data_IF_976727959792
#
_entry.id   IF_976727959792
#
_cell.length_a   1.000
_cell.length_b   1.000
_cell.length_c   1.000
_cell.angle_alpha   90.00
_cell.angle_beta   90.00
_cell.angle_gamma   90.00
#
_symmetry.space_group_name_H-M   'P 1'
#
loop_
_entity.id
_entity.type
_entity.pdbx_description
1 polymer ?
#
# COMPACT_ATOMS: atom_id res chain seq x y z
N UNK A 1 4.05 26.21 3.16
CA UNK A 1 3.34 25.04 2.93
C UNK A 1 3.75 23.86 2.50
N UNK A 2 3.84 22.38 3.64
CA UNK A 2 4.20 21.41 2.68
C UNK A 2 3.18 20.97 1.95
N UNK A 3 3.91 20.31 0.62
CA UNK A 3 3.11 19.33 0.00
C UNK A 3 2.53 18.16 0.57
N UNK A 4 1.69 18.16 1.50
CA UNK A 4 1.09 16.85 2.31
C UNK A 4 0.63 15.70 1.08
N UNK A 5 0.06 15.50 0.17
CA UNK A 5 0.35 14.90 -0.53
C UNK A 5 1.80 14.21 -1.06
N UNK A 6 2.59 14.73 -1.42
CA UNK A 6 4.20 14.22 -1.76
C UNK A 6 4.77 13.92 -0.39
N UNK A 7 4.85 14.01 0.83
CA UNK A 7 4.96 13.26 2.14
C UNK A 7 4.68 12.23 2.35
N UNK A 8 2.89 11.92 2.33
CA UNK A 8 2.06 10.93 2.56
C UNK A 8 2.30 9.98 1.27
N UNK A 9 2.55 10.61 0.21
CA UNK A 9 3.37 9.40 -1.49
C UNK A 9 5.09 9.18 -0.67
N UNK A 10 5.75 9.66 -0.13
CA UNK A 10 7.11 9.12 0.57
C UNK A 10 7.23 8.60 1.03
N UNK A 11 6.43 8.65 2.02
CA UNK A 11 6.24 7.67 3.53
C UNK A 11 5.49 6.10 2.64
N UNK A 12 4.41 6.22 2.16
CA UNK A 12 3.81 5.21 1.15
C UNK A 12 5.30 4.30 0.46
N UNK A 13 5.80 4.92 0.04
CA UNK A 13 7.03 4.17 -1.20
C UNK A 13 7.45 3.40 -0.45
N UNK A 14 8.55 3.84 0.48
CA UNK A 14 8.70 2.96 1.40
C UNK A 14 8.44 1.92 2.05
N UNK A 15 7.21 1.24 2.33
CA UNK A 15 5.96 0.55 2.38
C UNK A 15 5.93 -0.63 1.43
N UNK A 16 5.59 0.52 0.07
CA UNK A 16 5.56 -0.44 -0.74
C UNK A 16 7.29 -1.12 -1.12
N UNK A 17 7.84 -0.53 -1.34
CA UNK A 17 8.78 -1.14 -1.63
C UNK A 17 9.70 -2.04 -0.87
N UNK A 18 9.47 -1.64 0.52
CA UNK A 18 9.80 -3.50 1.48
C UNK A 18 8.82 -4.44 0.88
N UNK A 19 7.47 -4.31 0.84
CA UNK A 19 6.31 -5.04 0.37
C UNK A 19 6.96 -6.01 -0.82
N UNK A 20 7.51 -5.02 -1.76
CA UNK A 20 8.04 -5.99 -3.05
C UNK A 20 9.56 -6.57 -2.58
N UNK A 21 10.18 -6.06 -2.15
CA UNK A 21 11.54 -6.42 -1.52
C UNK A 21 11.68 -8.44 -0.99
N UNK A 22 10.01 -7.76 -0.11
CA UNK A 22 9.86 -9.51 0.75
C UNK A 22 8.56 -10.22 0.36
N UNK A 23 8.02 -9.67 -0.59
CA UNK A 23 6.55 -10.52 -1.44
C UNK A 23 7.07 -12.13 -2.08
N UNK A 24 8.92 -12.15 -2.77
CA UNK A 24 9.01 -13.18 -2.97
C UNK A 24 9.53 -13.95 -1.62
N UNK A 25 10.34 -13.71 -1.02
CA UNK A 25 10.91 -14.85 0.14
C UNK A 25 9.66 -14.81 1.01
N UNK A 26 8.31 -13.97 1.01
CA UNK A 26 7.67 -14.69 1.73
C UNK A 26 6.43 -16.34 1.28
N UNK A 27 6.55 -16.23 0.18
CA UNK A 27 5.97 -17.66 -0.68
C UNK A 27 6.68 -18.80 0.31
N UNK A 28 8.03 -18.71 0.77
CA UNK A 28 8.28 -20.07 1.59
C UNK A 28 8.98 -19.55 2.96
N UNK A 29 9.19 -18.07 3.23
CA UNK A 29 9.41 -17.77 4.49
C UNK A 29 8.55 -16.98 4.83
N UNK A 30 7.55 -17.68 6.95
CA UNK A 30 7.42 -16.75 7.33
C UNK A 30 7.51 -15.46 8.17
N UNK A 31 8.44 -15.73 8.44
CA UNK A 31 8.77 -13.93 8.92
C UNK A 31 9.09 -12.91 7.73
N UNK A 32 9.04 -13.32 6.92
CA UNK A 32 8.74 -12.53 5.73
C UNK A 32 7.41 -11.98 5.01
N UNK A 33 6.47 -12.95 5.27
CA UNK A 33 5.36 -12.90 5.83
C UNK A 33 4.70 -12.04 6.25
N UNK A 34 4.70 -12.50 7.97
CA UNK A 34 4.69 -11.45 8.61
C UNK A 34 5.17 -10.13 8.24
N UNK A 35 6.69 -9.63 8.04
CA UNK A 35 7.12 -8.16 7.52
C UNK A 35 5.91 -7.31 6.45
N UNK A 36 5.72 -8.43 5.67
CA UNK A 36 4.45 -8.06 4.32
C UNK A 36 3.04 -7.49 5.14
N UNK A 37 2.76 -8.36 6.21
CA UNK A 37 1.89 -8.17 6.66
C UNK A 37 1.74 -7.01 8.02
N UNK A 38 2.74 -6.44 7.97
CA UNK A 38 3.44 -4.93 8.90
C UNK A 38 3.56 -3.80 8.11
N UNK A 39 4.11 -3.68 7.16
CA UNK A 39 3.57 -3.23 5.96
C UNK A 39 2.41 -2.65 5.47
N UNK A 40 2.01 -3.76 5.20
CA UNK A 40 0.45 -3.40 4.55
C UNK A 40 -0.52 -2.44 5.65
N UNK A 41 -0.04 -2.56 7.40
CA UNK A 41 -0.99 -2.05 7.86
C UNK A 41 -0.48 -0.76 8.08
N UNK A 42 1.10 -0.33 8.03
CA UNK A 42 1.87 1.10 8.08
C UNK A 42 0.98 1.51 6.72
N UNK A 43 1.14 0.66 5.52
CA UNK A 43 0.23 1.96 4.44
C UNK A 43 -1.68 2.15 4.60
N UNK A 44 -2.04 0.92 5.18
CA UNK A 44 -3.36 1.46 6.00
C UNK A 44 -3.42 2.73 6.99
N UNK A 45 -2.53 3.01 7.86
CA UNK A 45 -2.65 3.72 8.70
C UNK A 45 -1.95 5.21 8.05
N UNK A 46 -1.82 5.01 6.95
CA UNK A 46 -1.22 6.08 6.00
C UNK A 46 -2.74 6.12 5.35
N UNK A 47 -3.38 5.62 4.55
CA UNK A 47 -4.72 5.61 4.33
C UNK A 47 -5.76 6.54 4.99
N UNK A 48 -5.56 6.05 6.29
CA UNK A 48 -7.01 6.31 7.23
C UNK A 48 -6.46 7.92 8.00
N UNK A 49 -5.38 8.49 7.53
CA UNK A 49 -5.01 9.86 7.71
C UNK A 49 -6.33 10.49 6.68
N UNK A 50 -6.61 10.13 5.86
CA UNK A 50 -7.35 10.77 4.78
C UNK A 50 -7.13 11.37 3.75
N UNK A 51 -7.71 12.75 3.15
CA UNK A 51 -7.38 13.62 2.15
C UNK A 51 -7.09 15.11 2.47
N UNK A 52 -7.13 14.60 3.84
CA UNK A 52 -7.32 16.67 4.60
C UNK A 52 -5.90 17.41 3.77
N UNK A 53 -6.28 18.73 3.04
CA UNK A 53 -5.44 19.45 2.36
C UNK A 53 -4.71 18.92 1.27
N UNK A 54 -5.28 17.83 0.73
CA UNK A 54 -4.78 16.93 -0.48
C UNK A 54 -6.14 17.18 -1.93
N UNK A 55 -5.71 18.39 -2.55
CA UNK A 55 -6.40 18.73 -3.98
C UNK A 55 -6.77 17.63 -4.70
N UNK A 56 -5.90 16.89 -4.87
CA UNK A 56 -5.80 15.89 -6.33
C UNK A 56 -6.56 15.17 -5.98
N UNK A 57 -7.74 14.52 -6.75
CA UNK A 57 -8.79 14.13 -7.16
C UNK A 57 -8.45 12.27 -7.01
N UNK A 58 -6.96 11.63 -7.87
CA UNK A 58 -6.71 10.52 -7.87
C UNK A 58 -6.00 10.45 -6.26
N UNK A 59 -5.77 10.69 -5.61
CA UNK A 59 -5.23 10.97 -4.14
C UNK A 59 -6.90 10.56 -3.39
N UNK A 60 -7.84 11.53 -3.82
CA UNK A 60 -9.14 11.26 -2.97
C UNK A 60 -9.41 10.02 -3.20
N UNK A 61 -9.75 9.67 -4.48
CA UNK A 61 -9.89 8.28 -4.68
C UNK A 61 -9.22 7.13 -4.36
N UNK A 62 -7.81 7.04 -4.15
CA UNK A 62 -7.38 6.15 -3.03
C UNK A 62 -7.86 6.31 -2.17
N UNK A 63 -8.07 7.39 -1.04
CA UNK A 63 -8.43 6.95 -0.07
C UNK A 63 -10.21 6.27 0.08
N UNK A 64 -10.57 6.71 -0.75
CA UNK A 64 -12.24 6.45 -0.93
C UNK A 64 -11.93 5.05 -0.80
N UNK A 65 -11.39 4.03 -1.70
CA UNK A 65 -11.65 2.80 -2.81
C UNK A 65 -9.76 2.07 -2.36
N UNK A 66 -8.95 2.68 -1.91
CA UNK A 66 -7.70 2.11 -1.58
C UNK A 66 -7.79 1.16 -1.12
N UNK A 67 -8.50 1.29 0.66
CA UNK A 67 -8.70 0.32 1.27
C UNK A 67 -9.17 -0.93 1.58
N UNK A 68 -9.82 -1.12 0.47
CA UNK A 68 -10.36 -2.95 0.64
C UNK A 68 -8.94 -3.84 -0.29
N UNK A 69 -8.14 -3.58 -1.12
CA UNK A 69 -7.55 -3.69 -1.68
C UNK A 69 -5.91 -4.06 -0.44
N UNK A 70 -6.23 -3.01 0.12
CA UNK A 70 -5.10 -2.86 1.46
C UNK A 70 -5.75 -4.32 2.34
N UNK A 71 -6.85 -4.26 3.09
CA UNK A 71 -7.36 -5.00 4.10
C UNK A 71 -7.34 -6.59 3.35
N UNK A 72 -6.99 -6.70 2.01
CA UNK A 72 -7.10 -8.05 1.52
C UNK A 72 -5.31 -8.56 2.04
N UNK A 73 -4.55 -8.13 1.59
CA UNK A 73 -3.21 -8.11 1.77
C UNK A 73 -3.18 -8.33 3.27
N UNK A 74 -3.96 -7.56 4.31
CA UNK A 74 -3.47 -7.97 5.91
C UNK A 74 -3.89 -9.00 6.37
N UNK A 75 -5.17 -9.15 5.70
CA UNK A 75 -6.50 -10.93 6.31
C UNK A 75 -5.41 -11.69 5.53
N UNK A 76 -4.87 -11.99 4.33
CA UNK A 76 -4.31 -13.34 3.43
C UNK A 76 -2.36 -13.08 4.15
N UNK A 77 -2.28 -12.13 5.01
CA UNK A 77 -1.11 -12.27 5.75
C UNK A 77 -1.42 -12.84 7.36
N UNK A 78 -2.18 -12.31 7.39
CA UNK A 78 -2.68 -12.85 8.88
C UNK A 78 -3.58 -14.16 9.16
N UNK A 79 -3.76 -14.84 7.82
CA UNK A 79 -4.63 -16.62 7.27
C UNK A 79 -2.83 -17.29 7.45
N UNK A 80 -1.69 -16.72 6.88
CA UNK A 80 -0.29 -17.45 6.31
C UNK A 80 -0.29 -17.55 5.03
N UNK A 81 -1.52 -17.00 4.14
CA UNK A 81 -1.72 -16.92 2.67
C UNK A 81 -0.80 -15.68 1.99
N UNK A 82 0.27 -16.62 2.07
CA UNK A 82 1.34 -15.64 1.17
C UNK A 82 1.17 -15.38 -0.11
N UNK A 83 0.53 -16.49 -1.07
CA UNK A 83 0.11 -16.03 -2.83
C UNK A 83 -1.05 -15.40 -2.33
N UNK A 84 -1.81 -15.44 -1.82
CA UNK A 84 -3.36 -14.49 -1.36
C UNK A 84 -2.59 -13.04 -1.37
N UNK A 85 -1.77 -13.28 -0.53
CA UNK A 85 -1.30 -11.77 0.13
C UNK A 85 -0.84 -10.94 -1.04
N UNK A 86 -0.02 -11.52 -2.00
CA UNK A 86 0.86 -11.38 -3.32
C UNK A 86 -0.11 -11.25 -4.27
N UNK A 87 -1.20 -11.83 -4.48
CA UNK A 87 -1.57 -11.59 -5.57
C UNK A 87 -2.81 -9.99 -5.21
N UNK A 88 -3.43 -10.38 -3.93
CA UNK A 88 -3.67 -8.57 -3.44
C UNK A 88 -2.84 -7.47 -3.71
N UNK A 89 -2.00 -7.97 -3.59
CA UNK A 89 -0.86 -6.54 -3.69
C UNK A 89 -0.62 -6.25 -5.41
N UNK A 90 -0.30 -7.05 -6.06
CA UNK A 90 -0.26 -7.35 -7.46
C UNK A 90 -1.58 -6.58 -8.36
N UNK A 91 -2.49 -6.22 -7.52
CA UNK A 91 -4.02 -6.08 -8.09
C UNK A 91 -3.96 -4.85 -8.87
N UNK A 92 -4.38 -4.79 -10.22
CA UNK A 92 -4.00 -3.64 -11.07
C UNK A 92 -5.67 -3.08 -10.93
N UNK A 93 -6.31 -3.53 -9.88
CA UNK A 93 -7.69 -2.52 -10.10
C UNK A 93 -7.84 -1.64 -8.60
N UNK A 94 -7.16 -1.88 -7.63
CA UNK A 94 -7.12 -1.68 -6.09
C UNK A 94 -5.57 -1.34 -5.48
N UNK A 95 -5.76 -0.81 -4.37
CA UNK A 95 -5.09 -0.90 -3.31
C UNK A 95 -4.10 0.05 -4.14
N UNK A 96 -2.87 -0.62 -4.30
CA UNK A 96 -1.53 -0.21 -4.66
C UNK A 96 -1.37 0.76 -5.98
N UNK A 97 -2.26 -0.24 -7.29
CA UNK A 97 -2.62 0.52 -8.48
C UNK A 97 -3.29 1.88 -8.10
N UNK A 98 -4.54 1.99 -7.33
CA UNK A 98 -4.79 3.15 -7.25
C UNK A 98 -3.82 4.54 -6.62
N UNK A 99 -2.87 3.83 -5.51
CA UNK A 99 -1.71 4.86 -4.61
C UNK A 99 -0.63 5.01 -6.04
N UNK A 100 -0.44 4.16 -7.32
CA UNK A 100 0.17 4.51 -7.65
C UNK A 100 -0.03 5.96 -8.92
N UNK A 101 -1.14 5.55 -9.38
CA UNK A 101 -2.18 6.99 -9.40
C UNK A 101 -2.49 8.38 -8.74
N UNK A 102 -2.66 8.01 -7.77
CA UNK A 102 -2.73 9.32 -6.25
C UNK A 102 -1.18 9.94 -6.90
N UNK A 103 -0.13 8.81 -6.61
CA UNK A 103 1.46 9.69 -6.44
C UNK A 103 2.20 10.04 -7.77
N UNK A 104 1.51 9.65 -9.21
CA UNK A 104 2.06 10.03 -10.11
C UNK A 104 2.99 11.40 -10.40
N UNK A 105 3.77 11.33 -11.32
CA UNK A 105 4.90 12.95 -11.25
C UNK A 105 5.51 13.15 -10.06
N UNK A 106 5.23 12.29 -8.60
CA UNK A 106 6.22 12.44 -7.60
C UNK A 106 7.78 11.63 -7.89
N UNK A 107 8.57 11.91 -7.66
CA UNK A 107 9.57 10.66 -7.54
C UNK A 107 9.43 9.78 -6.70
N UNK A 108 10.00 8.51 -8.00
CA UNK A 108 10.13 7.31 -7.03
C UNK A 108 8.57 6.61 -7.39
N UNK A 109 7.60 7.33 -8.11
CA UNK A 109 6.11 6.73 -8.30
C UNK A 109 6.00 6.40 -9.64
#
# INVERSE_FOLDING_TARGET
MTDVRAERCDEARQHVLTMIEVGIPAQVNPAALQRFGAEARALQAILERGDDGVPEEAYRRWVADGGEGIRAMIEAADRGDASAAWAAFTDQSRGIALLATACVALPGW
#
